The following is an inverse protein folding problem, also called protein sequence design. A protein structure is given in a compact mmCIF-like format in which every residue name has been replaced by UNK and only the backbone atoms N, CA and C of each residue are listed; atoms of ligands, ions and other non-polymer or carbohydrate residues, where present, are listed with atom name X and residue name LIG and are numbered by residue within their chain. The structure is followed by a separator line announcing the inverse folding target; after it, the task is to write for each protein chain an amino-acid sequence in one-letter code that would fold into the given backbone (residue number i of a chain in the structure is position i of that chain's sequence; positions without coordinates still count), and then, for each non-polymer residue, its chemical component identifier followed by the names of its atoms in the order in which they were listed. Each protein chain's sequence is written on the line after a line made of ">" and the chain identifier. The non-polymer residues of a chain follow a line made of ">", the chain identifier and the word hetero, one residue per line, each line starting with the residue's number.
data_IF_511963113462
#
_entry.id   IF_511963113462
#
_cell.length_a   1.000
_cell.length_b   1.000
_cell.length_c   1.000
_cell.angle_alpha   90.00
_cell.angle_beta   90.00
_cell.angle_gamma   90.00
#
_symmetry.space_group_name_H-M   'P 1'
#
loop_
_entity.id
_entity.type
_entity.pdbx_description
1 polymer ?
#
# COMPACT_ATOMS: atom_id res chain seq x y z
N UNK A 1 -34.87 -40.12 10.71
CA UNK A 1 -35.92 -41.03 11.16
C UNK A 1 -37.92 -40.31 10.93
N UNK A 2 -38.45 -40.99 11.50
CA UNK A 2 -39.68 -40.71 10.99
C UNK A 2 -40.30 -39.62 12.27
N UNK A 3 -39.47 -39.37 13.37
CA UNK A 3 -39.77 -38.00 13.71
C UNK A 3 -38.31 -37.43 14.47
N UNK A 4 -37.55 -37.14 13.18
CA UNK A 4 -36.43 -36.08 13.46
C UNK A 4 -36.06 -35.98 12.32
N UNK A 5 -35.66 -34.23 12.80
CA UNK A 5 -35.28 -33.54 11.12
C UNK A 5 -33.72 -33.32 11.66
N UNK A 6 -33.13 -33.33 10.73
CA UNK A 6 -31.56 -32.99 10.81
C UNK A 6 -30.74 -31.99 9.87
N UNK A 7 -30.31 -30.82 10.20
CA UNK A 7 -29.72 -29.97 9.79
C UNK A 7 -28.76 -30.40 8.91
N UNK A 8 -28.63 -29.89 7.54
CA UNK A 8 -27.34 -29.80 6.95
C UNK A 8 -26.54 -28.29 6.42
N UNK A 9 -25.56 -28.42 6.65
CA UNK A 9 -24.94 -26.84 6.26
C UNK A 9 -24.31 -27.01 4.64
N UNK A 10 -23.99 -25.92 3.90
CA UNK A 10 -23.41 -25.55 2.72
C UNK A 10 -22.07 -26.03 2.65
N UNK A 11 -21.62 -26.06 1.08
CA UNK A 11 -20.23 -26.77 0.96
C UNK A 11 -19.15 -25.67 1.95
N UNK A 12 -18.30 -25.16 2.40
CA UNK A 12 -17.21 -24.55 3.49
C UNK A 12 -17.75 -24.60 4.38
N UNK A 13 -19.19 -24.87 5.26
CA UNK A 13 -19.40 -24.95 6.41
C UNK A 13 -19.93 -26.45 7.13
N UNK A 14 -19.71 -26.07 8.35
CA UNK A 14 -19.74 -27.26 9.55
C UNK A 14 -21.00 -26.66 10.01
N UNK A 15 -21.58 -28.08 10.40
CA UNK A 15 -22.80 -27.89 11.77
C UNK A 15 -21.62 -27.62 13.23
N UNK A 16 -22.44 -26.72 14.05
CA UNK A 16 -22.38 -26.29 15.28
C UNK A 16 -22.53 -27.54 15.81
N UNK A 17 -21.83 -27.56 17.50
CA UNK A 17 -22.45 -28.24 18.33
C UNK A 17 -23.60 -28.25 18.75
N UNK A 18 -24.40 -27.48 18.53
CA UNK A 18 -25.98 -26.86 18.96
C UNK A 18 -26.65 -27.56 18.20
N UNK A 19 -26.17 -28.40 17.06
CA UNK A 19 -27.03 -29.42 15.54
C UNK A 19 -27.88 -28.20 15.02
N UNK A 20 -27.65 -27.01 15.24
CA UNK A 20 -28.54 -25.99 14.63
C UNK A 20 -27.78 -25.10 13.75
N UNK A 21 -26.89 -24.60 13.62
CA UNK A 21 -25.95 -23.46 13.66
C UNK A 21 -24.76 -23.83 12.25
N UNK A 22 -24.85 -23.12 11.44
CA UNK A 22 -24.10 -23.38 10.36
C UNK A 22 -22.46 -22.34 10.42
N UNK A 23 -20.80 -22.72 10.82
CA UNK A 23 -19.81 -22.08 11.08
C UNK A 23 -19.08 -22.50 9.46
N UNK A 24 -18.43 -21.54 9.49
CA UNK A 24 -17.92 -21.62 8.23
C UNK A 24 -16.22 -22.32 8.71
N UNK A 25 -16.48 -23.59 8.29
CA UNK A 25 -14.84 -24.73 8.35
C UNK A 25 -13.79 -23.94 8.07
N UNK A 26 -12.92 -24.30 9.48
CA UNK A 26 -11.76 -24.02 9.44
C UNK A 26 -10.85 -24.82 8.70
N UNK A 27 -10.44 -24.13 7.36
CA UNK A 27 -9.91 -25.34 6.50
C UNK A 27 -8.06 -25.63 7.13
N UNK A 28 -7.96 -24.33 7.55
CA UNK A 28 -6.56 -24.60 7.98
C UNK A 28 -6.47 -25.78 9.78
N UNK A 29 -7.75 -25.67 9.91
CA UNK A 29 -7.73 -26.75 11.19
C UNK A 29 -8.39 -27.99 10.66
N UNK A 30 -8.86 -27.86 9.60
CA UNK A 30 -9.20 -29.58 9.16
C UNK A 30 -8.69 -30.26 8.38
N UNK A 31 -7.57 -29.84 7.53
CA UNK A 31 -6.63 -30.45 6.79
C UNK A 31 -4.95 -30.35 7.16
N UNK A 32 -4.18 -30.73 6.81
CA UNK A 32 -3.16 -30.64 6.36
C UNK A 32 -2.31 -29.90 5.56
N UNK A 33 -2.51 -28.13 5.49
CA UNK A 33 -2.10 -27.65 4.55
C UNK A 33 -1.05 -27.18 4.13
N UNK A 34 0.18 -27.86 5.04
CA UNK A 34 1.60 -27.76 4.22
C UNK A 34 2.04 -26.13 4.36
N UNK A 35 1.65 -25.35 4.81
CA UNK A 35 2.08 -23.84 4.47
C UNK A 35 3.11 -23.63 5.54
N UNK A 36 3.88 -23.15 5.50
CA UNK A 36 5.64 -23.14 5.69
C UNK A 36 5.71 -22.21 7.20
N UNK A 37 4.79 -21.22 7.20
CA UNK A 37 4.77 -20.41 8.60
C UNK A 37 2.86 -20.62 8.81
N UNK A 38 2.54 -19.81 8.20
CA UNK A 38 0.89 -19.40 8.89
C UNK A 38 -0.54 -19.82 7.43
N UNK A 39 -1.20 -20.19 8.04
CA UNK A 39 -2.18 -20.54 7.12
C UNK A 39 -3.42 -19.79 7.72
N UNK A 40 -3.78 -19.10 6.17
CA UNK A 40 -5.50 -18.28 6.64
C UNK A 40 -6.12 -18.50 5.50
N UNK A 41 -7.62 -18.85 6.13
CA UNK A 41 -8.91 -19.81 5.72
C UNK A 41 -9.38 -18.34 4.34
N UNK A 42 -9.08 -19.09 3.29
CA UNK A 42 -9.84 -18.13 2.35
C UNK A 42 -10.88 -18.85 1.26
N UNK A 43 -11.55 -18.23 1.73
CA UNK A 43 -13.40 -19.06 0.57
C UNK A 43 -14.09 -20.82 1.35
N UNK A 44 -13.30 -21.09 0.63
CA UNK A 44 -13.98 -22.48 1.14
C UNK A 44 -12.26 -23.63 0.84
N UNK A 45 -10.66 -22.64 0.83
CA UNK A 45 -9.64 -23.19 0.69
C UNK A 45 -9.05 -22.18 1.82
N UNK A 46 -7.86 -22.22 1.59
CA UNK A 46 -6.94 -21.05 2.54
C UNK A 46 -5.86 -20.80 1.41
N UNK A 47 -4.99 -19.83 2.38
CA UNK A 47 -3.82 -19.20 1.39
C UNK A 47 -2.86 -19.58 2.55
N UNK A 48 -1.28 -19.35 1.97
CA UNK A 48 -0.01 -19.43 3.21
C UNK A 48 -0.06 -18.42 3.34
N UNK A 49 0.91 -17.42 4.15
CA UNK A 49 1.41 -16.07 4.31
C UNK A 49 2.46 -16.42 5.41
N UNK A 50 3.57 -15.56 5.13
CA UNK A 50 5.35 -15.65 5.56
C UNK A 50 4.55 -14.61 7.03
N UNK A 51 5.75 -14.97 7.80
CA UNK A 51 6.04 -13.98 9.18
C UNK A 51 6.79 -12.59 8.31
N UNK A 52 6.23 -11.99 9.53
CA UNK A 52 7.57 -10.20 9.31
C UNK A 52 8.79 -11.06 8.37
N UNK A 53 9.51 -10.09 7.28
CA UNK A 53 10.67 -10.38 7.09
C UNK A 53 10.68 -11.99 5.76
N UNK A 54 9.63 -12.31 5.53
CA UNK A 54 9.58 -13.74 4.65
C UNK A 54 8.61 -13.59 3.51
N UNK A 55 9.04 -13.64 2.49
CA UNK A 55 8.14 -13.75 1.37
C UNK A 55 7.73 -15.16 1.11
N UNK A 56 6.45 -15.51 0.40
CA UNK A 56 6.21 -16.73 -0.38
C UNK A 56 6.59 -16.92 -1.50
N UNK A 57 7.19 -18.29 -1.52
CA UNK A 57 7.62 -18.55 -2.69
C UNK A 57 6.79 -19.22 -3.47
N UNK A 58 7.27 -19.48 -4.88
CA UNK A 58 6.56 -19.63 -6.16
C UNK A 58 5.83 -20.62 -6.17
N UNK A 59 5.58 -21.74 -4.97
CA UNK A 59 5.32 -22.89 -4.60
C UNK A 59 3.62 -22.46 -4.09
N UNK A 60 3.30 -21.45 -3.25
CA UNK A 60 2.47 -20.94 -2.64
C UNK A 60 2.69 -21.36 -1.34
N UNK A 61 3.46 -22.23 -0.58
CA UNK A 61 3.56 -22.92 0.31
C UNK A 61 5.07 -22.49 1.70
N UNK A 62 5.85 -22.76 0.79
CA UNK A 62 7.32 -22.12 1.94
C UNK A 62 7.57 -20.76 1.81
N UNK A 63 7.90 -20.37 2.33
CA UNK A 63 8.62 -18.81 2.85
C UNK A 63 10.00 -18.64 2.94
N UNK A 64 10.22 -18.09 2.07
CA UNK A 64 12.10 -18.01 1.82
C UNK A 64 12.15 -16.20 2.42
N UNK A 65 13.28 -15.88 3.23
CA UNK A 65 13.50 -14.73 3.79
C UNK A 65 13.46 -14.04 3.10
N UNK A 66 13.22 -12.18 2.99
CA UNK A 66 12.53 -11.50 1.90
C UNK A 66 14.40 -11.43 2.37
N UNK A 67 14.78 -11.86 1.17
CA UNK A 67 16.46 -11.40 0.81
C UNK A 67 16.28 -10.58 -0.43
N UNK A 68 16.60 -9.29 -0.51
CA UNK A 68 16.54 -8.13 -1.17
C UNK A 68 15.84 -8.32 -2.78
N UNK A 69 14.52 -8.51 -2.81
CA UNK A 69 14.01 -8.58 -3.54
C UNK A 69 14.21 -7.42 -4.50
N UNK A 70 14.09 -8.04 -5.79
CA UNK A 70 14.94 -6.64 -7.47
C UNK A 70 14.05 -5.53 -7.07
N UNK A 71 15.16 -4.52 -6.69
CA UNK A 71 14.82 -3.17 -6.53
C UNK A 71 15.79 -2.36 -8.06
N UNK A 72 15.18 -0.97 -8.11
CA UNK A 72 15.48 -0.17 -8.92
C UNK A 72 15.64 1.25 -7.84
N UNK A 73 17.31 1.90 -7.39
CA UNK A 73 17.24 1.99 -6.30
C UNK A 73 17.86 3.03 -7.29
N UNK A 74 17.76 4.83 -7.34
CA UNK A 74 18.81 5.83 -7.68
C UNK A 74 19.30 6.72 -6.53
N UNK A 75 20.05 7.03 -6.30
CA UNK A 75 20.48 8.08 -5.28
C UNK A 75 20.95 9.09 -5.84
N UNK A 76 20.67 10.43 -5.39
CA UNK A 76 20.41 11.67 -5.67
C UNK A 76 21.31 12.61 -4.59
N UNK A 77 22.35 12.92 -5.01
CA UNK A 77 23.30 13.51 -3.78
C UNK A 77 23.35 14.75 -4.55
N UNK A 78 23.19 15.99 -3.66
CA UNK A 78 23.73 17.18 -3.35
C UNK A 78 25.20 17.37 -3.45
N UNK A 79 25.67 17.85 -4.33
CA UNK A 79 27.18 18.42 -4.23
C UNK A 79 27.37 19.92 -4.10
N UNK A 80 26.38 20.74 -3.53
CA UNK A 80 26.70 22.16 -3.59
C UNK A 80 27.39 22.80 -2.94
N UNK A 81 28.22 23.74 -3.17
CA UNK A 81 28.53 24.51 -1.98
C UNK A 81 27.96 24.74 -0.34
N UNK A 82 27.14 24.73 0.09
CA UNK A 82 25.61 25.36 1.05
C UNK A 82 26.14 23.50 2.00
N UNK A 83 26.18 22.40 1.50
CA UNK A 83 26.55 21.03 2.04
C UNK A 83 28.21 20.80 2.49
N UNK A 84 28.85 21.56 1.72
CA UNK A 84 30.57 21.55 2.04
C UNK A 84 31.09 19.81 1.43
N UNK A 85 32.49 20.16 1.48
CA UNK A 85 33.19 18.62 1.61
C UNK A 85 33.15 18.00 2.51
N UNK A 86 33.11 18.20 3.61
CA UNK A 86 33.31 17.30 4.64
C UNK A 86 31.76 16.43 4.44
N UNK A 87 30.83 17.36 4.83
CA UNK A 87 29.80 16.25 4.43
C UNK A 87 29.27 15.97 3.13
N UNK A 88 29.86 16.04 2.44
CA UNK A 88 30.18 15.27 1.00
C UNK A 88 30.78 13.77 1.29
N UNK A 89 31.74 13.50 1.80
CA UNK A 89 32.73 12.65 2.57
C UNK A 89 31.74 11.78 3.16
N UNK A 90 30.89 12.12 3.98
CA UNK A 90 29.46 11.59 4.76
C UNK A 90 28.82 11.30 3.86
N UNK A 91 27.79 11.65 2.86
CA UNK A 91 27.01 10.97 2.37
C UNK A 91 27.97 10.30 0.96
N UNK A 92 29.20 10.07 1.25
CA UNK A 92 29.71 9.05 0.38
C UNK A 92 29.83 7.99 0.78
N UNK A 93 30.14 7.51 2.00
CA UNK A 93 29.88 6.65 3.58
C UNK A 93 28.73 6.53 3.31
N UNK A 94 27.68 7.05 3.57
CA UNK A 94 25.90 6.61 3.83
C UNK A 94 26.13 5.78 2.68
N UNK A 95 26.15 6.16 1.72
CA UNK A 95 25.72 5.77 0.15
C UNK A 95 26.83 4.01 0.14
N UNK A 96 27.71 4.26 0.52
CA UNK A 96 28.45 2.93 0.40
C UNK A 96 28.40 1.68 1.85
N UNK A 97 27.32 2.51 2.78
CA UNK A 97 27.09 1.54 3.85
C UNK A 97 25.70 0.85 3.32
N UNK A 98 24.59 1.56 2.40
CA UNK A 98 23.22 1.37 1.86
C UNK A 98 23.80 0.29 0.46
N UNK A 99 24.51 -0.12 -0.04
CA UNK A 99 25.36 -0.63 -1.00
C UNK A 99 25.83 -1.96 -0.41
N UNK A 100 26.62 -1.44 0.47
CA UNK A 100 26.97 -2.93 1.19
C UNK A 100 26.32 -3.69 1.79
N UNK A 101 24.92 -3.07 2.42
CA UNK A 101 23.31 -3.43 2.68
C UNK A 101 23.12 -4.65 1.26
N UNK A 102 23.30 -4.22 0.20
CA UNK A 102 22.52 -4.36 -0.80
C UNK A 102 23.45 -5.74 -1.64
N UNK A 103 22.62 -6.79 -2.40
CA UNK A 103 22.76 -7.87 -3.17
C UNK A 103 22.78 -7.33 -4.48
N UNK A 104 23.79 -6.62 -4.74
CA UNK A 104 23.37 -5.92 -6.37
C UNK A 104 23.69 -6.98 -7.39
N UNK A 105 23.00 -7.09 -7.93
CA UNK A 105 23.03 -8.02 -9.07
C UNK A 105 21.77 -7.43 -10.56
N UNK A 106 22.05 -7.77 -12.02
CA UNK A 106 20.85 -8.21 -12.68
C UNK A 106 19.44 -8.18 -12.78
N UNK A 107 19.71 -9.27 -10.93
CA UNK A 107 17.93 -9.71 -10.97
C UNK A 107 17.42 -9.54 -9.73
N UNK A 108 18.68 -8.71 -8.90
CA UNK A 108 18.11 -8.48 -7.86
C UNK A 108 18.52 -6.98 -7.54
N UNK A 109 19.25 -6.39 -6.39
CA UNK A 109 19.26 -4.33 -6.72
C UNK A 109 19.97 -4.00 -8.10
N UNK A 110 19.14 -3.54 -8.68
CA UNK A 110 19.89 -1.93 -9.50
C UNK A 110 20.01 -0.77 -9.50
N UNK A 111 21.07 -0.23 -9.18
CA UNK A 111 21.70 1.08 -8.64
C UNK A 111 22.32 2.19 -9.40
N UNK A 112 21.71 3.23 -9.33
CA UNK A 112 22.18 4.43 -9.92
C UNK A 112 22.20 5.85 -9.20
N UNK A 113 23.48 6.40 -9.71
CA UNK A 113 23.86 7.47 -9.18
C UNK A 113 23.91 8.68 -9.69
N UNK A 114 23.49 10.14 -9.35
CA UNK A 114 23.48 10.98 -9.68
C UNK A 114 23.58 12.26 -8.89
N UNK A 115 25.21 13.37 -9.18
CA UNK A 115 25.05 14.25 -8.39
C UNK A 115 24.67 15.40 -8.97
N UNK A 116 24.27 16.12 -7.90
CA UNK A 116 23.88 17.81 -8.60
C UNK A 116 24.46 18.87 -7.51
N UNK A 117 24.58 19.73 -8.30
CA UNK A 117 24.75 21.23 -7.56
C UNK A 117 24.10 21.98 -9.10
N UNK A 118 24.55 23.26 -9.50
CA UNK A 118 24.58 24.06 -10.60
C UNK A 118 23.84 23.38 -12.15
N UNK A 119 24.77 21.99 -11.92
CA UNK A 119 23.72 21.05 -13.08
C UNK A 119 23.69 19.55 -12.80
N UNK A 120 23.78 19.23 -12.96
CA UNK A 120 23.18 17.47 -12.95
C UNK A 120 24.14 16.23 -13.89
N UNK A 121 25.03 15.42 -12.25
CA UNK A 121 26.09 14.62 -13.37
C UNK A 121 25.66 12.94 -12.97
N UNK A 122 25.22 12.39 -14.25
CA UNK A 122 24.88 11.11 -13.67
C UNK A 122 26.89 10.56 -13.44
N UNK A 123 27.00 9.98 -12.55
CA UNK A 123 28.25 9.50 -11.76
C UNK A 123 28.05 7.95 -12.42
N UNK A 124 26.58 7.08 -12.34
CA UNK A 124 26.44 6.11 -13.10
C UNK A 124 24.99 5.71 -13.38
N UNK A 125 24.83 5.10 -13.92
CA UNK A 125 23.26 4.65 -14.23
C UNK A 125 23.03 2.55 -14.00
N UNK A 126 21.31 2.75 -13.94
CA UNK A 126 21.38 1.25 -12.98
C UNK A 126 21.28 0.01 -13.94
N UNK A 127 21.96 0.07 -15.49
CA UNK A 127 22.88 -0.49 -16.08
C UNK A 127 24.01 -0.76 -15.73
N UNK A 128 24.99 0.48 -15.17
CA UNK A 128 26.56 0.53 -15.52
C UNK A 128 27.20 -0.38 -14.86
N UNK A 129 26.76 -1.14 -13.57
CA UNK A 129 27.39 -1.96 -12.76
C UNK A 129 26.34 -3.19 -12.48
N UNK A 130 26.98 -4.39 -12.12
CA UNK A 130 27.03 -5.94 -11.59
C UNK A 130 27.21 -6.28 -10.35
N UNK A 131 28.36 -5.31 -9.55
CA UNK A 131 29.07 -5.79 -8.52
C UNK A 131 28.68 -4.46 -7.08
N UNK A 132 28.87 -4.56 -6.54
CA UNK A 132 28.90 -3.53 -5.25
C UNK A 132 30.26 -3.02 -5.19
N UNK A 133 31.45 -4.23 -5.50
CA UNK A 133 32.60 -3.70 -5.00
C UNK A 133 33.05 -2.32 -6.18
N UNK A 134 32.41 -2.86 -7.96
CA UNK A 134 33.31 -1.67 -8.83
C UNK A 134 32.08 0.01 -8.33
N UNK A 135 30.87 -0.39 -7.88
CA UNK A 135 30.06 0.54 -7.38
C UNK A 135 30.71 1.65 -6.62
N UNK A 136 31.05 0.84 -5.35
CA UNK A 136 31.94 1.58 -3.88
C UNK A 136 32.60 2.39 -4.57
N UNK A 137 33.98 1.71 -5.73
CA UNK A 137 34.90 2.28 -6.17
C UNK A 137 34.58 3.58 -7.08
N UNK A 138 33.70 3.18 -8.02
CA UNK A 138 33.06 4.56 -8.49
C UNK A 138 32.63 6.03 -7.54
N UNK A 139 31.83 5.62 -5.91
CA UNK A 139 31.35 6.58 -5.21
C UNK A 139 32.67 7.23 -4.68
N UNK A 140 33.97 6.54 -4.29
CA UNK A 140 34.75 7.02 -3.58
C UNK A 140 35.85 7.74 -4.56
N UNK A 141 35.42 7.77 -5.86
CA UNK A 141 36.37 8.41 -6.85
C UNK A 141 35.11 10.00 -7.01
N UNK A 142 33.85 9.51 -6.94
CA UNK A 142 33.11 10.83 -6.51
C UNK A 142 34.28 11.99 -6.41
N UNK A 143 33.81 13.45 -7.41
CA UNK A 143 34.63 14.60 -7.18
C UNK A 143 33.10 15.45 -6.77
N UNK A 144 33.63 16.11 -5.89
CA UNK A 144 32.58 17.67 -5.39
C UNK A 144 32.31 18.66 -5.89
N UNK A 145 31.50 18.82 -6.45
CA UNK A 145 31.00 20.11 -7.17
C UNK A 145 31.21 21.92 -7.19
N UNK A 146 30.77 21.49 -5.51
CA UNK A 146 30.70 22.96 -4.69
C UNK A 146 30.20 24.23 -5.45
N UNK A 147 29.07 24.09 -5.70
CA UNK A 147 28.21 25.33 -6.66
C UNK A 147 26.66 25.47 -6.25
N UNK A 148 26.10 25.83 -6.73
CA UNK A 148 25.14 26.14 -6.45
C UNK A 148 23.61 24.78 -6.44
N UNK A 149 22.43 24.57 -5.57
CA UNK A 149 22.00 23.64 -5.48
C UNK A 149 20.30 23.74 -6.44
N UNK A 150 20.26 23.08 -7.74
CA UNK A 150 19.56 22.97 -8.12
C UNK A 150 18.78 21.37 -8.18
N UNK A 151 18.27 21.56 -7.02
CA UNK A 151 17.54 19.92 -6.56
C UNK A 151 16.03 19.65 -7.57
N UNK A 152 15.68 20.80 -7.66
CA UNK A 152 14.52 20.49 -8.65
C UNK A 152 14.91 19.99 -10.23
N UNK A 153 15.96 20.35 -10.59
CA UNK A 153 16.27 20.06 -11.94
C UNK A 153 16.81 18.52 -11.53
N UNK A 154 17.54 18.23 -10.40
CA UNK A 154 18.13 16.92 -10.34
C UNK A 154 16.75 15.60 -10.08
N UNK A 155 15.58 16.07 -9.28
CA UNK A 155 14.64 15.37 -9.19
C UNK A 155 14.21 15.15 -10.96
N UNK A 156 13.87 16.05 -11.82
CA UNK A 156 13.43 16.24 -12.81
C UNK A 156 14.44 15.01 -13.54
N UNK A 157 15.66 15.45 -13.65
CA UNK A 157 16.56 14.26 -14.44
C UNK A 157 16.72 12.96 -13.73
N UNK A 158 16.20 12.74 -12.32
CA UNK A 158 15.84 11.45 -12.09
C UNK A 158 14.85 10.55 -12.41
N UNK A 159 13.71 11.64 -12.52
CA UNK A 159 12.42 10.92 -13.15
C UNK A 159 12.37 10.60 -14.29
N UNK A 160 13.19 11.91 -15.72
CA UNK A 160 12.78 11.79 -16.56
C UNK A 160 14.11 10.61 -17.54
N UNK A 161 14.70 10.73 -16.94
CA UNK A 161 16.35 9.97 -17.65
C UNK A 161 16.87 8.76 -16.67
N UNK A 162 16.47 9.08 -15.42
CA UNK A 162 17.38 7.98 -14.71
C UNK A 162 16.62 6.45 -13.98
N UNK A 163 15.02 6.36 -14.27
CA UNK A 163 14.20 5.33 -14.18
C UNK A 163 13.77 4.68 -15.60
N UNK A 164 14.84 5.47 -16.32
CA UNK A 164 13.85 4.67 -18.21
C UNK A 164 14.75 3.85 -18.32
N UNK A 165 13.93 2.53 -19.17
CA UNK A 165 14.45 1.68 -19.46
C UNK A 165 16.14 1.67 -20.34
N UNK A 166 16.07 2.43 -20.75
CA UNK A 166 17.54 3.16 -21.62
C UNK A 166 18.45 2.93 -20.32
N UNK A 167 17.80 3.53 -19.44
CA UNK A 167 19.37 3.65 -18.23
C UNK A 167 19.42 2.67 -17.18
N UNK A 168 18.63 1.10 -17.44
CA UNK A 168 18.51 -0.05 -17.22
C UNK A 168 17.54 0.04 -15.81
N UNK A 169 16.58 0.92 -15.99
CA UNK A 169 15.10 0.89 -15.30
C UNK A 169 14.27 -0.41 -15.81
N UNK A 170 13.74 -1.11 -15.14
CA UNK A 170 13.07 -2.44 -15.29
C UNK A 170 11.97 -1.99 -15.96
N UNK A 171 10.91 -2.51 -16.74
CA UNK A 171 9.71 -2.45 -17.46
C UNK A 171 8.41 -2.21 -16.15
N UNK A 172 7.57 -1.14 -16.21
CA UNK A 172 6.44 -1.12 -14.93
C UNK A 172 5.97 -2.17 -14.86
N UNK A 173 5.64 -2.89 -15.75
CA UNK A 173 4.62 -4.26 -15.61
C UNK A 173 5.40 -5.71 -15.18
N UNK A 174 6.61 -5.46 -14.93
CA UNK A 174 7.36 -5.89 -13.60
C UNK A 174 7.30 -6.00 -12.47
N UNK A 175 6.95 -4.81 -12.19
CA UNK A 175 5.98 -4.37 -10.87
C UNK A 175 7.39 -4.05 -9.89
N UNK A 176 8.29 -4.15 -10.55
CA UNK A 176 9.54 -3.74 -9.35
C UNK A 176 9.70 -2.56 -8.36
N UNK A 177 9.67 -2.25 -7.57
CA UNK A 177 10.04 -0.97 -6.80
C UNK A 177 10.82 -0.51 -7.43
N UNK A 178 10.64 1.22 -7.37
CA UNK A 178 11.43 2.26 -7.81
C UNK A 178 11.55 3.33 -6.39
N UNK A 179 12.91 3.34 -6.13
CA UNK A 179 13.36 3.89 -4.99
C UNK A 179 14.66 5.39 -5.01
N UNK A 180 14.13 6.29 -4.83
CA UNK A 180 14.70 7.69 -4.52
C UNK A 180 15.77 7.62 -3.69
N UNK A 181 16.41 8.38 -2.94
CA UNK A 181 16.98 8.54 -1.50
C UNK A 181 18.08 9.66 -2.05
N UNK A 182 17.20 10.84 -1.76
CA UNK A 182 18.22 12.25 -2.16
C UNK A 182 18.79 13.08 -0.40
N UNK A 183 19.56 13.10 -0.75
CA UNK A 183 20.66 13.80 -0.16
C UNK A 183 20.99 15.52 -0.48
N UNK A 184 20.43 16.30 0.62
CA UNK A 184 20.21 17.48 0.38
C UNK A 184 20.17 18.00 2.19
N UNK A 185 20.88 19.82 1.91
CA UNK A 185 20.94 20.50 3.08
C UNK A 185 19.50 21.37 2.86
N UNK A 186 18.80 20.49 2.57
CA UNK A 186 17.26 21.66 1.99
C UNK A 186 17.36 22.92 1.36
N UNK A 187 18.32 23.41 1.04
CA UNK A 187 18.40 24.60 0.32
C UNK A 187 18.71 24.93 -1.24
N UNK A 188 17.01 24.59 -1.72
CA UNK A 188 17.19 24.41 -3.46
C UNK A 188 17.02 25.66 -3.44
N UNK A 189 18.02 26.20 -4.50
CA UNK A 189 17.28 27.34 -5.59
C UNK A 189 16.49 27.55 -6.42
N UNK A 190 15.71 26.08 -6.90
CA UNK A 190 14.74 25.91 -7.44
C UNK A 190 13.77 25.34 -6.90
N UNK A 191 12.19 24.77 -8.02
CA UNK A 191 11.04 23.99 -7.44
C UNK A 191 11.36 22.87 -7.43
N UNK A 192 11.21 22.24 -6.49
CA UNK A 192 11.04 20.79 -5.59
C UNK A 192 9.95 20.07 -5.52
N UNK A 193 8.93 21.11 -5.69
CA UNK A 193 7.73 20.49 -5.64
C UNK A 193 7.03 19.75 -6.89
N UNK A 194 7.21 19.98 -8.07
CA UNK A 194 6.67 19.51 -9.11
C UNK A 194 7.17 17.73 -9.44
N UNK A 195 8.64 18.12 -9.14
CA UNK A 195 9.21 16.99 -9.91
C UNK A 195 8.98 15.47 -8.77
N UNK A 196 9.18 15.96 -7.29
CA UNK A 196 8.81 15.37 -6.30
C UNK A 196 7.60 14.81 -6.51
N UNK A 197 6.28 15.40 -6.48
CA UNK A 197 4.99 15.33 -6.81
C UNK A 197 4.78 14.26 -7.94
N UNK A 198 5.69 14.24 -9.44
CA UNK A 198 5.12 13.88 -10.41
C UNK A 198 6.01 12.28 -9.66
N UNK A 199 7.59 11.78 -9.66
CA UNK A 199 7.72 11.08 -8.99
C UNK A 199 6.80 10.09 -7.90
N UNK A 200 6.81 10.35 -7.10
CA UNK A 200 5.67 10.02 -6.33
C UNK A 200 4.29 9.54 -6.86
N UNK A 201 3.65 10.21 -7.53
CA UNK A 201 2.46 9.91 -8.54
C UNK A 201 2.45 8.69 -9.69
N UNK A 202 3.53 8.47 -9.74
CA UNK A 202 4.41 7.65 -10.91
C UNK A 202 4.92 6.05 -9.85
N UNK A 203 5.05 5.96 -8.94
CA UNK A 203 5.18 5.29 -7.92
C UNK A 203 6.69 4.72 -7.57
N UNK A 204 7.27 5.95 -7.27
CA UNK A 204 8.34 6.02 -7.01
C UNK A 204 8.72 6.51 -5.52
N UNK A 205 9.29 6.04 -5.06
CA UNK A 205 9.04 6.14 -3.74
C UNK A 205 10.30 6.96 -3.17
N UNK A 206 9.78 8.52 -2.43
CA UNK A 206 10.93 9.10 -2.46
C UNK A 206 11.50 9.05 -0.72
N UNK A 207 12.62 9.26 -0.38
CA UNK A 207 13.10 9.15 0.55
C UNK A 207 13.97 10.36 0.64
N UNK A 208 13.76 11.34 1.61
CA UNK A 208 14.67 12.74 1.76
C UNK A 208 15.65 12.35 3.05
N UNK A 209 16.72 12.83 2.83
CA UNK A 209 17.73 12.84 4.00
C UNK A 209 18.49 14.03 3.99
N UNK A 210 18.32 14.92 5.23
CA UNK A 210 19.00 16.05 5.46
C UNK A 210 20.08 16.20 6.06
N UNK A 211 20.96 16.73 5.72
CA UNK A 211 22.64 16.69 5.67
C UNK A 211 23.05 17.71 6.70
N UNK A 212 23.81 18.12 7.39
CA UNK A 212 24.49 19.38 8.24
C UNK A 212 23.00 20.02 8.76
N UNK A 213 22.91 21.50 8.52
CA UNK A 213 21.76 21.63 8.62
C UNK A 213 20.80 22.31 7.74
N UNK A 214 19.61 20.91 7.67
CA UNK A 214 19.02 20.78 6.71
C UNK A 214 17.92 21.19 7.18
N UNK A 215 16.98 22.04 5.84
CA UNK A 215 15.48 22.95 6.14
C UNK A 215 14.65 21.63 6.09
N UNK A 216 13.69 21.51 7.05
CA UNK A 216 12.73 20.53 6.96
C UNK A 216 11.90 20.68 6.18
N UNK A 217 11.07 22.18 5.84
CA UNK A 217 9.91 21.97 5.19
C UNK A 217 10.09 21.63 3.69
N UNK A 218 11.31 21.64 3.04
CA UNK A 218 12.20 21.61 1.75
C UNK A 218 11.93 19.60 1.46
N UNK A 219 12.27 19.21 2.77
CA UNK A 219 12.62 17.81 2.83
C UNK A 219 11.44 16.76 2.94
N UNK A 220 10.65 17.50 3.69
CA UNK A 220 9.18 17.10 3.37
C UNK A 220 8.34 17.33 2.08
N UNK A 221 8.79 18.11 1.39
CA UNK A 221 8.32 18.00 0.08
C UNK A 221 8.42 17.55 -1.04
N UNK A 222 9.78 16.76 -0.80
CA UNK A 222 10.75 15.65 -1.20
C UNK A 222 10.24 14.19 -1.06
N UNK A 223 9.89 14.06 0.19
CA UNK A 223 9.73 12.66 0.84
C UNK A 223 8.00 12.13 0.77
N UNK A 224 7.89 10.91 0.48
CA UNK A 224 6.62 10.31 0.31
C UNK A 224 6.34 10.11 1.49
N UNK A 225 4.78 10.17 1.52
CA UNK A 225 4.32 9.78 2.88
C UNK A 225 3.62 8.46 2.97
N UNK A 226 3.56 8.27 4.51
CA UNK A 226 3.86 8.82 5.62
C UNK A 226 5.64 9.64 5.58
N UNK A 227 5.65 10.46 6.01
CA UNK A 227 7.00 11.11 5.75
C UNK A 227 7.76 11.31 7.15
N UNK A 228 7.12 10.73 8.23
CA UNK A 228 8.11 10.11 9.14
C UNK A 228 8.93 8.78 8.91
N UNK A 229 8.07 7.92 7.86
CA UNK A 229 8.65 6.80 7.28
C UNK A 229 9.75 7.37 6.44
N UNK A 230 9.95 8.03 5.82
CA UNK A 230 10.86 8.86 4.67
C UNK A 230 11.58 9.52 4.79
N UNK A 231 11.17 10.58 5.69
CA UNK A 231 12.00 11.58 6.27
C UNK A 231 13.57 11.14 7.40
N UNK A 232 14.54 11.59 6.95
CA UNK A 232 15.62 11.24 7.70
C UNK A 232 16.67 12.44 7.87
N UNK A 233 17.77 12.57 8.99
CA UNK A 233 18.64 13.17 9.03
C UNK A 233 19.75 12.71 8.80
N UNK A 234 21.06 12.81 8.68
CA UNK A 234 22.20 12.29 8.35
C UNK A 234 23.15 12.69 9.30
N UNK A 235 22.88 13.03 11.01
CA UNK A 235 22.96 13.74 12.30
C UNK A 235 24.10 12.49 12.48
N UNK A 236 24.07 11.26 12.78
CA UNK A 236 25.34 10.41 12.71
C UNK A 236 24.91 9.05 11.81
N UNK A 237 26.10 7.81 12.43
CA UNK A 237 25.47 6.99 11.74
C UNK A 237 24.82 5.81 11.60
N UNK A 238 23.95 6.08 12.46
CA UNK A 238 22.60 5.40 13.13
C UNK A 238 21.74 5.20 12.31
N UNK A 239 21.19 6.37 11.51
CA UNK A 239 20.45 6.92 10.69
C UNK A 239 20.96 5.74 9.33
N UNK A 240 21.79 5.56 8.62
CA UNK A 240 22.72 4.84 8.31
C UNK A 240 22.12 3.06 8.08
N UNK A 241 21.93 2.51 9.44
CA UNK A 241 20.96 1.66 9.53
C UNK A 241 19.52 1.13 9.85
N UNK A 242 19.53 2.74 9.97
CA UNK A 242 17.56 2.54 9.81
C UNK A 242 16.96 2.46 8.44
N UNK A 243 17.80 3.45 7.84
CA UNK A 243 17.33 3.73 6.59
C UNK A 243 17.40 2.21 5.58
N UNK A 244 18.93 1.54 5.65
CA UNK A 244 18.82 -0.10 4.61
C UNK A 244 17.71 -0.86 5.92
N UNK A 245 17.67 -0.85 6.65
CA UNK A 245 16.08 -1.53 7.18
C UNK A 245 14.70 -1.31 6.70
N UNK A 246 14.97 -0.30 6.82
CA UNK A 246 13.19 -0.01 6.35
C UNK A 246 13.23 0.10 4.70
N UNK A 247 14.37 0.21 4.40
CA UNK A 247 14.69 0.09 2.66
C UNK A 247 14.38 -1.87 2.15
N UNK A 248 15.09 -2.56 2.94
CA UNK A 248 14.33 -3.66 2.98
C UNK A 248 13.42 -4.16 3.26
N UNK A 249 12.81 -3.80 4.50
CA UNK A 249 11.14 -4.32 4.62
C UNK A 249 10.21 -3.57 3.54
N UNK A 250 10.35 -2.12 3.21
CA UNK A 250 9.72 -1.49 1.98
C UNK A 250 10.06 -2.50 0.75
N UNK A 251 10.84 -3.03 0.45
CA UNK A 251 11.51 -4.12 -0.69
C UNK A 251 10.80 -5.54 -0.48
N UNK A 252 10.37 -5.49 1.05
CA UNK A 252 9.95 -6.56 1.12
C UNK A 252 7.82 -7.01 1.02
N UNK A 253 7.56 -5.52 1.58
CA UNK A 253 6.02 -5.42 1.72
C UNK A 253 5.48 -5.11 -0.33
N UNK A 254 6.87 -4.25 -0.69
CA UNK A 254 6.50 -4.22 -2.07
C UNK A 254 5.91 -5.65 -3.07
N UNK A 255 6.82 -6.55 -2.50
CA UNK A 255 7.35 -7.84 -3.08
C UNK A 255 5.07 -8.95 -2.76
N UNK A 256 5.29 -8.34 -1.64
CA UNK A 256 4.25 -9.56 -1.28
C UNK A 256 2.40 -8.64 -1.81
N UNK A 257 2.61 -7.78 -1.93
CA UNK A 257 1.50 -6.93 -2.47
C UNK A 257 1.21 -7.02 -4.33
N UNK A 258 2.46 -7.65 -4.65
CA UNK A 258 2.57 -8.54 -6.32
C UNK A 258 2.15 -9.50 -6.50
N UNK A 259 1.82 -10.33 -5.73
CA UNK A 259 1.05 -12.13 -5.64
C UNK A 259 -0.29 -11.87 -5.43
N UNK A 260 -0.78 -10.97 -4.39
CA UNK A 260 -2.15 -11.16 -3.63
C UNK A 260 -3.59 -10.28 -4.80
N UNK A 261 -3.01 -9.94 -5.79
CA UNK A 261 -4.14 -9.26 -7.14
C UNK A 261 -4.59 -10.43 -7.83
N UNK A 262 -4.67 -11.23 -7.54
CA UNK A 262 -5.82 -12.47 -8.06
C UNK A 262 -6.83 -12.93 -7.35
N UNK A 263 -8.24 -12.01 -7.42
CA UNK A 263 -9.17 -12.25 -7.33
C UNK A 263 -10.43 -11.01 -6.80
N UNK A 264 -10.79 -10.46 -7.53
CA UNK A 264 -12.26 -9.41 -7.43
C UNK A 264 -12.35 -10.21 -8.80
N UNK A 265 -13.99 -10.98 -8.82
CA UNK A 265 -14.53 -10.78 -9.70
C UNK A 265 -15.30 -9.36 -10.74
N UNK A 266 -14.84 -9.69 -11.91
CA UNK A 266 -15.43 -8.58 -12.86
C UNK A 266 -16.36 -7.91 -12.54
N UNK A 267 -16.23 -6.60 -11.86
CA UNK A 267 -17.31 -5.78 -11.83
C UNK A 267 -17.35 -4.64 -13.22
N UNK A 268 -18.60 -4.22 -13.94
CA UNK A 268 -18.84 -4.01 -15.25
C UNK A 268 -18.08 -2.76 -14.98
N UNK A 269 -17.79 -1.91 -15.97
CA UNK A 269 -16.88 -0.44 -15.93
C UNK A 269 -19.02 0.18 -15.65
N UNK A 270 -18.14 1.18 -15.13
CA UNK A 270 -19.26 2.40 -15.19
C UNK A 270 -19.42 3.06 -16.68
N UNK A 271 -20.43 2.90 -17.09
CA UNK A 271 -20.80 4.07 -18.11
C UNK A 271 -21.12 5.75 -18.15
N UNK A 272 -20.09 6.39 -18.65
CA UNK A 272 -19.93 7.78 -18.84
C UNK A 272 -21.23 8.18 -18.63
N UNK A 273 -21.72 8.77 -17.37
CA UNK A 273 -22.73 10.05 -17.15
C UNK A 273 -22.65 11.53 -17.96
N UNK A 274 -23.33 11.58 -18.62
CA UNK A 274 -23.13 12.83 -19.26
C UNK A 274 -23.78 13.73 -18.29
N UNK A 275 -23.44 14.70 -18.11
CA UNK A 275 -24.05 15.77 -17.02
C UNK A 275 -25.23 16.93 -18.04
N UNK A 276 -26.00 16.64 -17.29
CA UNK A 276 -27.26 17.62 -18.38
C UNK A 276 -26.96 18.98 -17.89
N UNK A 277 -26.54 19.80 -18.73
CA UNK A 277 -27.20 21.27 -19.04
C UNK A 277 -28.41 21.81 -18.19
N UNK A 278 -28.21 22.54 -17.48
CA UNK A 278 -30.09 23.07 -16.72
C UNK A 278 -30.38 24.36 -16.97
N UNK A 279 -31.71 23.80 -17.79
CA UNK A 279 -32.26 24.89 -18.44
C UNK A 279 -33.33 25.10 -17.73
N UNK A 280 -33.84 26.27 -17.22
CA UNK A 280 -34.94 26.53 -16.63
C UNK A 280 -36.26 26.55 -17.27
N UNK A 281 -37.14 25.97 -17.04
CA UNK A 281 -38.61 26.26 -17.30
C UNK A 281 -39.85 25.54 -16.08
N UNK A 282 -40.27 26.45 -15.46
CA UNK A 282 -41.43 26.34 -14.57
C UNK A 282 -42.85 25.27 -15.09
N UNK A 283 -43.50 24.74 -14.76
CA UNK A 283 -44.49 24.84 -14.52
C UNK A 283 -44.91 23.82 -13.51
N UNK A 284 -46.36 24.04 -12.05
CA UNK A 284 -46.48 23.15 -11.04
C UNK A 284 -47.51 22.32 -11.15
N UNK A 285 -47.20 21.05 -10.72
CA UNK A 285 -48.55 20.29 -9.93
C UNK A 285 -47.90 19.05 -8.88
N UNK A 286 -48.72 18.53 -8.09
CA UNK A 286 -48.74 17.92 -7.02
C UNK A 286 -48.57 16.65 -7.09
N UNK A 287 -48.07 16.01 -5.98
CA UNK A 287 -48.33 14.48 -5.06
C UNK A 287 -48.60 13.41 -6.03
N UNK A 288 -47.75 12.14 -5.49
CA UNK A 288 -48.65 11.38 -5.17
C UNK A 288 -47.30 9.74 -4.85
N UNK A 289 -47.39 9.89 -3.56
CA UNK A 289 -46.25 7.68 -3.84
C UNK A 289 -47.18 6.60 -4.28
N UNK A 290 -46.33 5.79 -5.09
CA UNK A 290 -46.87 4.99 -5.19
C UNK A 290 -46.22 3.57 -6.35
N UNK A 291 -45.51 2.57 -6.28
CA UNK A 291 -45.70 1.22 -6.56
C UNK A 291 -44.77 1.31 -7.61
N UNK A 292 -43.79 -0.05 -7.70
CA UNK A 292 -44.04 -0.71 -9.09
C UNK A 292 -42.73 -2.12 -8.67
N UNK A 293 -43.07 -2.98 -8.13
CA UNK A 293 -42.47 -4.16 -8.21
C UNK A 293 -44.05 -5.19 -7.63
N UNK A 294 -44.81 -5.38 -8.78
CA UNK A 294 -45.49 -6.45 -8.25
C UNK A 294 -45.88 -7.70 -9.19
N UNK A 295 -45.37 -9.26 -8.84
CA UNK A 295 -45.74 -10.01 -9.01
C UNK A 295 -44.30 -10.90 -9.64
N UNK A 296 -44.25 -12.20 -8.86
CA UNK A 296 -44.48 -13.42 -9.24
C UNK A 296 -45.16 -14.23 -7.46
N UNK A 297 -45.89 -14.56 -7.52
CA UNK A 297 -46.59 -15.47 -6.37
C UNK A 297 -47.71 -16.01 -7.55
N UNK A 298 -47.91 -17.35 -8.03
CA UNK A 298 -48.82 -18.15 -8.08
C UNK A 298 -48.92 -19.21 -6.68
N UNK A 299 -50.54 -19.11 -6.11
CA UNK A 299 -50.79 -19.99 -5.27
C UNK A 299 -52.37 -19.98 -5.91
N UNK A 300 -52.76 -21.72 -6.46
CA UNK A 300 -54.38 -22.23 -6.35
C UNK A 300 -54.49 -23.45 -5.52
N UNK A 301 -55.46 -22.82 -4.65
CA UNK A 301 -56.08 -23.65 -4.00
C UNK A 301 -57.61 -24.58 -4.17
N UNK A 302 -57.61 -25.74 -3.61
CA UNK A 302 -58.72 -26.25 -3.33
C UNK A 302 -59.32 -27.26 -2.93
N UNK A 303 -59.73 -27.39 -1.73
CA UNK A 303 -60.97 -28.56 -1.03
C UNK A 303 -59.85 -29.68 -0.70
N UNK A 304 -60.24 -29.32 0.88
CA UNK A 304 -61.19 -31.03 1.62
C UNK A 304 -60.54 -31.91 2.46
N UNK A 305 -61.02 -31.76 3.77
CA UNK A 305 -61.14 -32.69 4.63
C UNK A 305 -60.19 -32.39 5.68
N UNK A 306 -60.35 -32.88 7.43
CA UNK A 306 -59.37 -32.22 8.76
C UNK A 306 -58.68 -32.97 8.95
N UNK A 307 -57.10 -33.21 8.96
CA UNK A 307 -56.67 -33.11 10.21
C UNK A 307 -55.05 -32.83 9.68
N UNK A 308 -54.52 -33.16 11.29
CA UNK A 308 -53.61 -32.47 11.53
C UNK A 308 -52.07 -31.57 10.75
N UNK A 309 -52.16 -30.49 12.46
CA UNK A 309 -51.29 -29.22 12.12
C UNK A 309 -49.90 -29.91 11.91
N UNK A 310 -48.87 -30.08 10.53
CA UNK A 310 -47.82 -30.39 10.49
C UNK A 310 -47.07 -28.88 10.86
N UNK A 311 -46.45 -28.69 11.82
CA UNK A 311 -45.19 -27.60 11.94
C UNK A 311 -44.56 -27.44 10.67
N UNK A 312 -43.91 -26.80 10.27
CA UNK A 312 -42.96 -26.31 9.41
C UNK A 312 -42.05 -26.02 10.41
N UNK A 313 -41.06 -26.74 10.68
CA UNK A 313 -40.19 -26.93 11.91
C UNK A 313 -39.05 -26.84 10.51
N UNK A 314 -38.46 -26.66 9.79
CA UNK A 314 -37.31 -26.19 9.01
C UNK A 314 -36.65 -24.38 9.14
N UNK A 315 -36.44 -23.61 9.88
CA UNK A 315 -35.93 -22.32 10.10
C UNK A 315 -34.52 -22.63 10.11
N UNK A 316 -33.92 -22.98 9.11
CA UNK A 316 -32.38 -22.84 9.45
C UNK A 316 -32.73 -20.90 9.25
N UNK A 317 -31.89 -20.40 10.20
CA UNK A 317 -31.69 -18.87 10.36
C UNK A 317 -30.45 -18.91 9.50
N UNK A 318 -30.94 -18.03 8.23
CA UNK A 318 -30.37 -17.38 7.21
C UNK A 318 -29.43 -16.59 7.12
N UNK A 319 -27.80 -16.94 6.67
CA UNK A 319 -27.51 -15.86 6.83
C UNK A 319 -27.76 -14.00 6.99
N UNK A 320 -28.77 -13.86 6.47
CA UNK A 320 -29.51 -12.40 6.33
C UNK A 320 -29.83 -11.60 7.58
N UNK A 321 -30.20 -12.88 9.01
CA UNK A 321 -30.29 -12.41 10.28
C UNK A 321 -28.81 -12.14 11.06
N UNK A 322 -27.75 -12.55 10.53
CA UNK A 322 -26.39 -12.43 11.48
C UNK A 322 -26.22 -10.92 10.81
N UNK A 323 -26.56 -11.08 9.26
CA UNK A 323 -25.86 -9.64 8.94
C UNK A 323 -26.39 -8.47 9.21
N UNK A 324 -28.30 -8.05 9.39
CA UNK A 324 -28.82 -7.44 9.96
C UNK A 324 -28.35 -7.48 11.48
N UNK A 325 -28.25 -8.22 12.02
CA UNK A 325 -27.28 -8.18 13.54
C UNK A 325 -25.92 -7.36 13.52
N UNK A 326 -25.42 -8.02 12.68
CA UNK A 326 -23.87 -7.53 12.70
C UNK A 326 -23.98 -5.84 11.86
N UNK A 327 -24.39 -5.62 11.22
CA UNK A 327 -25.05 -3.88 10.80
C UNK A 327 -26.05 -3.53 11.89
N UNK A 328 -26.51 -3.45 12.56
CA UNK A 328 -26.99 -2.97 13.74
C UNK A 328 -26.02 -3.06 15.12
N UNK A 329 -25.39 -3.74 15.01
CA UNK A 329 -23.99 -3.00 16.16
C UNK A 329 -22.78 -2.73 15.44
N UNK A 330 -22.56 -2.71 14.51
CA UNK A 330 -22.06 -1.40 13.65
C UNK A 330 -22.60 0.17 13.96
N UNK A 331 -23.95 -0.13 13.55
CA UNK A 331 -24.48 1.28 13.61
C UNK A 331 -24.37 1.95 15.05
N UNK A 332 -24.96 0.94 16.09
CA UNK A 332 -24.84 1.54 17.12
C UNK A 332 -23.33 1.88 17.56
N UNK A 333 -22.02 1.42 17.56
CA UNK A 333 -21.05 1.42 17.47
C UNK A 333 -20.86 3.13 16.55
N UNK A 334 -20.75 2.84 15.48
CA UNK A 334 -20.94 4.29 14.68
C UNK A 334 -21.26 5.17 15.62
N UNK A 335 -23.05 5.25 15.86
CA UNK A 335 -23.50 6.44 16.47
C UNK A 335 -22.97 6.64 17.88
N UNK A 336 -22.67 5.76 18.75
CA UNK A 336 -22.05 5.92 19.87
C UNK A 336 -20.34 7.01 19.54
N UNK A 337 -19.31 6.45 18.82
CA UNK A 337 -18.40 6.97 18.63
C UNK A 337 -18.40 8.41 17.61
N UNK A 338 -19.97 8.61 17.17
CA UNK A 338 -20.13 10.05 16.53
C UNK A 338 -20.45 11.20 17.87
N UNK A 339 -21.44 10.72 18.52
CA UNK A 339 -21.90 11.15 19.82
C UNK A 339 -20.87 11.85 21.04
N UNK A 340 -19.40 10.71 21.14
CA UNK A 340 -18.44 11.02 21.98
C UNK A 340 -17.51 11.70 20.63
N UNK A 341 -17.47 11.83 19.80
CA UNK A 341 -16.81 12.76 18.80
C UNK A 341 -17.31 14.37 18.82
N UNK A 342 -18.64 14.20 18.69
CA UNK A 342 -19.38 15.39 18.78
C UNK A 342 -19.02 16.19 20.42
N UNK A 343 -19.02 15.86 21.03
CA UNK A 343 -18.78 16.15 22.66
C UNK A 343 -17.38 16.92 22.52
N UNK A 344 -16.44 15.92 22.29
CA UNK A 344 -15.01 16.42 22.34
C UNK A 344 -14.63 17.45 21.01
N UNK A 345 -15.34 17.96 20.28
CA UNK A 345 -15.42 18.86 19.13
C UNK A 345 -16.07 19.97 20.11
N UNK A 346 -17.47 20.04 20.70
CA UNK A 346 -17.68 20.66 21.44
C UNK A 346 -17.06 21.20 22.70
N UNK A 347 -16.45 20.29 23.08
CA UNK A 347 -15.86 20.66 24.73
C UNK A 347 -14.64 21.49 24.19
N UNK A 348 -13.84 21.35 22.85
CA UNK A 348 -12.58 21.82 22.23
C UNK A 348 -12.86 23.87 21.77
N UNK A 349 -14.43 23.56 21.48
CA UNK A 349 -14.51 24.94 20.70
C UNK A 349 -15.08 26.06 22.02
N UNK A 350 -15.70 24.82 22.93
CA UNK A 350 -15.87 26.26 24.37
C UNK A 350 -14.63 26.78 24.98
N UNK A 351 -13.79 25.23 24.85
CA UNK A 351 -12.40 25.97 25.54
C UNK A 351 -11.69 26.84 24.66
N UNK A 352 -11.89 26.92 23.16
CA UNK A 352 -11.58 28.38 22.22
C UNK A 352 -12.14 29.49 22.23
N UNK A 353 -13.42 29.41 22.70
CA UNK A 353 -14.27 30.45 22.70
C UNK A 353 -14.31 31.15 23.91
N UNK A 354 -13.61 30.67 25.10
CA UNK A 354 -13.23 30.92 26.42
C UNK A 354 -11.69 31.31 26.74
N UNK A 355 -11.22 31.61 25.64
CA UNK A 355 -9.81 32.32 25.67
C UNK A 355 -10.07 33.73 24.78
#
# INVERSE_FOLDING_TARGET
>A
TEESYSCRCLEGFRLAEDGKRCRRKDVCKSTHHGCEHICVNHGNSYICRCSEGFVLAEDGRRCKRCTEGPVDLVFVIDGSKSLGEENFEIVKQFVTGIIDSLAVSPKAARVGLLQYSTQVRTEFTLRSFTSAKDMKKAVAHMKYMGKGSMTGLALKHMFERSFTQVEGARPLSTRVPRVAIVFTDGRAQDDVSEWASKAQANGITMYAVGVGKAIEEELQEIASEPTDKHLFYAEDFSTMGEISEKLKKGICEALEDSDGSQDSPAGELPKRVHQPTVQHRYLFEEDNVSQSTQKLFHSTKSSGSPLEEKHDQCKCENLIMFQNLANEEVRKLTQHLLEEMTQRMEALENRLRYR
#
